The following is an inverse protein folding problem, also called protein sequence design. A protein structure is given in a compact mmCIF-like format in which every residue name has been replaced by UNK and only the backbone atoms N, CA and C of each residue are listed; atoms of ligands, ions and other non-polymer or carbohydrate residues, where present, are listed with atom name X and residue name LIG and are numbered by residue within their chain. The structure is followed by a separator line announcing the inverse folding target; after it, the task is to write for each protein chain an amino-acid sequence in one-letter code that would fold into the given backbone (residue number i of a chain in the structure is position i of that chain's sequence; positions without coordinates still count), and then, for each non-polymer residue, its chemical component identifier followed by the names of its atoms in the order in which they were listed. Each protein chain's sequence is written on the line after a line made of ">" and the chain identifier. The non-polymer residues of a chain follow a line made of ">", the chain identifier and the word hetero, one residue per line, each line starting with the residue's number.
data_IF_667980923959
#
_entry.id   IF_667980923959
#
_cell.length_a   1.000
_cell.length_b   1.000
_cell.length_c   1.000
_cell.angle_alpha   90.00
_cell.angle_beta   90.00
_cell.angle_gamma   90.00
#
_symmetry.space_group_name_H-M   'P 1'
#
loop_
_entity.id
_entity.type
_entity.pdbx_description
1 polymer ?
#
# COMPACT_ATOMS: atom_id res chain seq x y z
N UNK A 1 0.54 -20.42 -12.16
CA UNK A 1 1.05 -19.40 -11.04
C UNK A 1 -0.32 -18.13 -11.26
N UNK A 2 -0.95 -17.58 -10.12
CA UNK A 2 -1.89 -16.27 -10.55
C UNK A 2 -1.43 -15.13 -10.69
N UNK A 3 -1.77 -14.22 -11.90
CA UNK A 3 -1.48 -13.32 -11.75
C UNK A 3 -2.01 -12.26 -10.96
N UNK A 4 -0.75 -11.82 -10.16
CA UNK A 4 -1.17 -10.57 -9.22
C UNK A 4 -2.29 -9.73 -9.90
N UNK A 5 -3.22 -9.04 -9.33
CA UNK A 5 -4.01 -8.41 -9.50
C UNK A 5 -4.16 -7.12 -8.25
N UNK A 6 -3.99 -7.13 -7.37
CA UNK A 6 -3.88 -6.49 -6.44
C UNK A 6 -2.53 -6.42 -5.65
N UNK A 7 -2.46 -5.15 -5.20
CA UNK A 7 -1.19 -4.98 -3.99
C UNK A 7 -2.06 -3.82 -3.26
N UNK A 8 -1.57 -4.42 -1.54
CA UNK A 8 -1.69 -3.71 -0.13
C UNK A 8 -0.71 -2.86 -0.06
N UNK A 9 -0.90 -1.20 0.69
CA UNK A 9 0.29 -0.99 1.24
C UNK A 9 -0.06 -0.24 2.46
N UNK A 10 0.84 -1.00 3.16
CA UNK A 10 0.85 -0.24 4.70
C UNK A 10 2.44 -0.04 5.04
N UNK A 11 2.65 1.08 5.97
CA UNK A 11 3.36 1.77 6.89
C UNK A 11 3.67 1.51 8.33
N UNK A 12 4.10 0.79 8.45
CA UNK A 12 4.57 0.32 10.07
C UNK A 12 5.97 1.03 10.52
N UNK A 13 6.29 1.03 12.20
CA UNK A 13 7.30 1.55 12.77
C UNK A 13 6.80 3.41 12.59
N UNK A 14 7.80 3.99 13.01
CA UNK A 14 7.89 5.59 13.15
C UNK A 14 7.98 6.22 12.00
N UNK A 15 7.37 7.08 11.66
CA UNK A 15 6.79 8.12 10.76
C UNK A 15 8.40 8.74 9.86
N UNK A 16 8.58 8.62 8.83
CA UNK A 16 9.75 9.16 8.34
C UNK A 16 9.72 9.72 7.05
N UNK A 17 10.51 10.85 7.08
CA UNK A 17 10.87 11.87 5.50
C UNK A 17 10.65 10.62 4.36
N UNK A 18 9.61 10.69 3.36
CA UNK A 18 9.33 10.07 1.92
C UNK A 18 8.50 8.85 2.17
N UNK A 19 8.25 8.33 3.04
CA UNK A 19 7.24 7.57 3.13
C UNK A 19 6.26 7.71 2.39
N UNK A 20 5.44 9.22 2.24
CA UNK A 20 4.78 9.48 0.85
C UNK A 20 5.04 9.19 0.44
N UNK A 21 6.19 10.12 -0.09
CA UNK A 21 6.45 10.16 -1.79
C UNK A 21 6.84 8.56 -1.95
N UNK A 22 7.10 7.48 -1.35
CA UNK A 22 7.58 6.36 -1.92
C UNK A 22 6.06 5.38 -2.00
N UNK A 23 5.36 5.68 -0.84
CA UNK A 23 3.38 5.39 -1.56
C UNK A 23 3.08 5.80 -2.58
N UNK A 24 3.00 7.38 -2.88
CA UNK A 24 3.13 7.99 -4.15
C UNK A 24 3.49 7.25 -5.19
N UNK A 25 4.46 6.71 -5.21
CA UNK A 25 5.63 6.11 -6.50
C UNK A 25 4.69 4.84 -6.70
N UNK A 26 4.79 4.07 -5.79
CA UNK A 26 4.49 2.42 -5.51
C UNK A 26 2.90 2.59 -6.83
N UNK A 27 1.96 3.54 -5.56
CA UNK A 27 0.14 3.46 -6.08
C UNK A 27 0.20 4.34 -7.64
N UNK A 28 0.67 5.20 -8.28
CA UNK A 28 0.69 5.36 -9.22
C UNK A 28 1.70 4.40 -10.78
N UNK A 29 2.72 3.71 -10.13
CA UNK A 29 3.24 2.71 -10.97
C UNK A 29 2.27 1.82 -11.02
N UNK A 30 1.51 0.81 -9.71
CA UNK A 30 0.31 -0.30 -10.08
C UNK A 30 -0.62 0.34 -10.64
N UNK A 31 -1.41 1.51 -10.66
CA UNK A 31 -2.48 2.22 -10.92
C UNK A 31 -2.21 2.14 -13.39
N UNK A 32 -0.91 2.56 -13.34
CA UNK A 32 -0.68 3.12 -14.79
C UNK A 32 -0.36 1.07 -15.46
N UNK A 33 0.19 0.27 -14.63
CA UNK A 33 0.11 -1.12 -14.90
C UNK A 33 -1.04 -1.82 -14.73
N UNK A 34 -1.99 -1.06 -14.64
CA UNK A 34 -3.60 -1.16 -14.25
C UNK A 34 -4.23 -2.44 -13.60
N UNK A 35 -3.37 -2.50 -12.29
CA UNK A 35 -3.07 -2.97 -10.73
C UNK A 35 -3.79 -2.40 -10.11
N UNK A 36 -4.97 -3.22 -9.28
CA UNK A 36 -5.79 -2.51 -7.96
C UNK A 36 -5.05 -2.22 -6.92
N UNK A 37 -5.03 -1.23 -6.31
CA UNK A 37 -4.26 -1.06 -4.78
C UNK A 37 -5.34 -0.18 -3.62
N UNK A 38 -4.75 -1.20 -2.88
CA UNK A 38 -5.62 -1.15 -1.28
C UNK A 38 -4.60 -0.17 0.12
N UNK A 39 -5.40 0.48 0.53
CA UNK A 39 -4.24 1.48 1.41
C UNK A 39 -4.25 1.29 2.88
N UNK A 40 -4.01 0.00 3.42
CA UNK A 40 -3.94 -0.21 4.61
C UNK A 40 -3.37 0.87 5.69
N UNK A 41 -4.64 1.32 6.90
CA UNK A 41 -4.41 2.57 7.52
C UNK A 41 -3.53 1.25 9.11
N UNK A 42 -3.04 2.66 9.83
CA UNK A 42 -2.44 2.14 11.00
C UNK A 42 -1.26 0.99 10.99
N UNK A 43 -0.47 1.10 10.26
CA UNK A 43 -0.35 -0.22 9.73
C UNK A 43 -0.44 -1.84 9.83
N UNK A 44 0.09 -2.20 10.67
CA UNK A 44 -0.38 -3.70 11.11
C UNK A 44 -1.48 -3.31 12.20
N UNK A 45 -2.11 -2.88 12.75
CA UNK A 45 -2.70 -2.61 13.36
C UNK A 45 -4.24 -2.77 12.59
N UNK A 46 -4.69 -1.69 11.62
CA UNK A 46 -5.60 -1.79 10.38
C UNK A 46 -5.55 -3.20 9.75
N UNK A 47 -4.57 -3.32 9.30
CA UNK A 47 -4.30 -4.74 8.36
C UNK A 47 -5.06 -5.93 9.35
N UNK A 48 -5.16 -6.61 10.68
CA UNK A 48 -5.47 -7.09 11.67
C UNK A 48 -6.95 -6.55 11.86
N UNK A 49 -7.56 -5.09 12.17
CA UNK A 49 -8.92 -4.95 12.37
C UNK A 49 -9.65 -4.61 10.72
N UNK A 50 -8.65 -4.97 9.37
CA UNK A 50 -9.56 -5.06 8.66
C UNK A 50 -9.70 -3.25 7.97
N UNK A 51 -8.90 -2.41 8.23
CA UNK A 51 -8.95 -1.23 7.90
C UNK A 51 -8.25 -0.94 6.68
N UNK A 52 -9.05 -1.54 6.05
CA UNK A 52 -7.60 -1.62 4.07
C UNK A 52 -8.67 -0.32 3.17
#
# INVERSE_FOLDING_TARGET
>A
MGNIKTIGILTSGGDAPGMNAAIRAVVRTAINKGLRVMGIRRGYNGLIAGDM
#
